data_IF_376237640595
#
_entry.id   IF_376237640595
#
_cell.length_a   1.000
_cell.length_b   1.000
_cell.length_c   1.000
_cell.angle_alpha   90.00
_cell.angle_beta   90.00
_cell.angle_gamma   90.00
#
_symmetry.space_group_name_H-M   'P 1'
#
loop_
_entity.id
_entity.type
_entity.pdbx_description
1 polymer ?
#
# COMPACT_ATOMS: atom_id res chain seq x y z
N UNK A 1 8.82 15.97 21.94
CA UNK A 1 9.48 15.63 20.25
C UNK A 1 10.27 16.59 20.03
N UNK A 2 11.47 16.37 19.39
CA UNK A 2 12.88 16.98 18.98
C UNK A 2 12.71 16.97 16.98
N UNK A 3 11.65 17.94 17.19
CA UNK A 3 11.46 18.30 15.56
C UNK A 3 12.21 19.32 14.85
N UNK A 4 12.74 19.22 13.43
CA UNK A 4 13.65 20.05 12.79
C UNK A 4 12.45 21.89 12.92
N UNK A 5 13.51 22.37 13.31
CA UNK A 5 13.24 24.00 13.05
C UNK A 5 12.54 24.52 11.95
N UNK A 6 13.55 24.38 10.89
CA UNK A 6 13.31 24.68 9.83
C UNK A 6 11.94 24.40 8.81
N UNK A 7 11.80 23.01 9.56
CA UNK A 7 10.87 22.31 9.40
C UNK A 7 9.24 22.68 10.03
N UNK A 8 9.49 23.15 11.33
CA UNK A 8 8.48 23.56 11.64
C UNK A 8 7.77 24.73 11.32
N UNK A 9 9.09 25.74 10.93
CA UNK A 9 9.17 26.90 10.03
C UNK A 9 8.38 26.78 8.52
N UNK A 10 8.65 25.84 8.25
CA UNK A 10 7.86 25.48 6.80
C UNK A 10 6.57 24.29 6.65
N UNK A 11 6.03 24.31 8.11
CA UNK A 11 4.66 24.04 8.45
C UNK A 11 3.40 24.50 7.52
N UNK A 12 3.68 25.92 7.05
CA UNK A 12 2.57 26.54 6.81
C UNK A 12 2.30 26.56 5.30
N UNK A 13 3.34 26.75 5.05
CA UNK A 13 4.08 26.25 3.12
C UNK A 13 3.54 24.77 2.64
N UNK A 14 3.91 23.74 3.88
CA UNK A 14 3.37 22.45 3.28
C UNK A 14 2.01 22.05 3.60
N UNK A 15 1.01 22.83 4.55
CA UNK A 15 0.15 23.00 4.51
C UNK A 15 -0.90 22.95 2.98
N UNK A 16 -0.33 24.33 2.66
CA UNK A 16 -0.61 25.12 0.94
C UNK A 16 -0.66 23.44 0.50
N UNK A 17 0.58 23.00 0.27
CA UNK A 17 1.06 22.27 -0.68
C UNK A 17 0.12 20.82 -0.41
N UNK A 18 0.12 20.00 0.50
CA UNK A 18 -1.18 19.23 0.85
C UNK A 18 -2.24 19.59 0.64
N UNK A 19 -2.72 20.61 0.98
CA UNK A 19 -4.49 21.03 0.73
C UNK A 19 -4.84 21.69 -1.02
N UNK A 20 -3.28 21.81 -1.34
CA UNK A 20 -3.65 22.19 -2.93
C UNK A 20 -3.83 20.82 -3.38
N UNK A 21 -3.05 19.71 -3.41
CA UNK A 21 -3.20 18.41 -3.90
C UNK A 21 -4.21 17.31 -3.46
N UNK A 22 -4.58 17.24 -2.24
CA UNK A 22 -6.34 17.15 -1.66
C UNK A 22 -7.23 17.94 -2.29
N UNK A 23 -7.32 19.22 -2.85
CA UNK A 23 -8.44 19.64 -3.23
C UNK A 23 -8.44 19.45 -4.91
N UNK A 24 -7.42 18.45 -5.55
CA UNK A 24 -7.29 18.09 -7.17
C UNK A 24 -7.09 16.38 -6.79
N UNK A 25 -7.86 16.04 -6.77
CA UNK A 25 -7.17 14.80 -6.12
C UNK A 25 -7.19 13.72 -7.98
N UNK A 26 -6.32 13.13 -7.99
CA UNK A 26 -5.80 12.18 -9.84
C UNK A 26 -5.79 10.55 -9.48
N UNK A 27 -6.23 9.75 -9.71
CA UNK A 27 -6.23 8.09 -9.45
C UNK A 27 -5.05 7.78 -10.21
N UNK A 28 -5.24 6.71 -9.88
CA UNK A 28 -4.04 5.47 -10.54
C UNK A 28 -3.85 6.13 -12.03
N UNK A 29 -2.24 6.44 -12.85
CA UNK A 29 -1.92 6.24 -13.48
C UNK A 29 -2.36 7.99 -14.24
N UNK A 30 -2.81 8.17 -13.28
CA UNK A 30 -3.74 10.24 -14.12
C UNK A 30 -3.36 10.66 -13.26
N UNK A 31 -1.64 10.87 -12.32
CA UNK A 31 -1.95 11.82 -11.59
C UNK A 31 -0.63 12.93 -12.03
N UNK A 32 -1.10 13.25 -13.55
CA UNK A 32 -0.52 14.49 -14.51
C UNK A 32 -0.13 15.77 -13.17
N UNK A 33 -0.81 16.20 -12.84
CA UNK A 33 -1.06 17.39 -11.95
C UNK A 33 0.21 17.30 -10.79
N UNK A 34 -0.58 16.20 -10.15
CA UNK A 34 0.04 16.00 -8.66
C UNK A 34 1.89 15.75 -8.84
N UNK A 35 2.52 14.82 -10.43
CA UNK A 35 3.52 14.81 -10.42
C UNK A 35 4.10 16.18 -11.15
N UNK A 36 3.51 16.77 -11.79
CA UNK A 36 4.02 18.42 -11.85
C UNK A 36 4.29 19.32 -11.07
N UNK A 37 3.31 19.37 -10.11
CA UNK A 37 3.70 20.04 -9.11
C UNK A 37 5.12 19.63 -7.81
N UNK A 38 5.22 17.79 -7.88
CA UNK A 38 6.53 17.52 -7.45
C UNK A 38 7.33 17.88 -8.15
N UNK A 39 7.32 17.66 -9.46
CA UNK A 39 9.02 18.54 -10.55
C UNK A 39 8.79 19.51 -10.19
N UNK A 40 8.13 20.47 -10.24
CA UNK A 40 8.30 21.51 -10.21
C UNK A 40 9.17 21.84 -8.85
N UNK A 41 8.69 21.59 -7.57
CA UNK A 41 8.97 21.75 -6.67
C UNK A 41 10.53 21.33 -6.35
N UNK A 42 10.67 20.01 -6.73
CA UNK A 42 12.13 19.65 -6.83
C UNK A 42 12.98 20.48 -7.53
N UNK A 43 12.80 20.51 -8.65
CA UNK A 43 13.55 21.55 -9.73
C UNK A 43 13.67 22.84 -8.55
N UNK A 44 12.54 23.44 -8.07
CA UNK A 44 12.90 24.83 -7.41
C UNK A 44 13.92 24.26 -6.11
N UNK A 45 14.03 23.15 -5.18
CA UNK A 45 15.06 23.09 -4.62
C UNK A 45 16.45 22.69 -5.04
N UNK A 46 16.45 22.46 -6.57
CA UNK A 46 17.93 21.97 -6.80
C UNK A 46 18.11 20.79 -7.27
N UNK A 47 17.39 20.33 -7.05
CA UNK A 47 17.28 18.32 -7.26
C UNK A 47 16.83 18.04 -8.52
N UNK A 48 18.34 17.27 -9.39
CA UNK A 48 17.85 16.65 -10.25
C UNK A 48 16.55 15.39 -10.38
N UNK A 49 16.13 15.56 -11.64
CA UNK A 49 14.31 15.35 -12.04
C UNK A 49 14.57 14.40 -13.11
N UNK A 50 14.00 13.08 -12.33
CA UNK A 50 13.34 11.95 -13.59
C UNK A 50 11.99 12.18 -13.43
N UNK A 51 11.31 12.02 -14.76
CA UNK A 51 10.06 11.48 -14.60
C UNK A 51 9.53 11.28 -15.61
N UNK A 52 8.07 10.51 -15.23
CA UNK A 52 7.52 9.50 -16.47
C UNK A 52 7.50 8.13 -16.02
N UNK A 53 8.03 7.72 -15.36
CA UNK A 53 8.51 6.22 -14.46
C UNK A 53 7.37 5.50 -14.52
N UNK A 54 6.76 4.41 -14.79
CA UNK A 54 5.35 4.00 -14.48
C UNK A 54 4.34 5.26 -14.99
N UNK A 55 4.25 5.56 -16.33
CA UNK A 55 3.81 7.20 -16.80
C UNK A 55 3.58 8.44 -15.94
N UNK A 56 3.56 8.49 -14.92
CA UNK A 56 3.28 9.79 -13.64
C UNK A 56 4.52 9.79 -12.70
N UNK A 57 5.22 8.52 -12.45
CA UNK A 57 6.12 8.77 -11.57
C UNK A 57 7.31 9.49 -11.39
N UNK A 58 7.95 9.98 -10.17
CA UNK A 58 8.98 11.13 -10.53
C UNK A 58 9.77 10.33 -9.45
N UNK A 59 11.05 10.76 -9.62
CA UNK A 59 12.17 10.13 -9.10
C UNK A 59 12.85 11.63 -8.83
N UNK A 60 13.20 12.14 -7.54
CA UNK A 60 14.59 13.17 -8.02
C UNK A 60 15.55 12.34 -6.77
N UNK A 61 16.69 12.80 -7.44
CA UNK A 61 18.21 12.62 -6.99
C UNK A 61 18.69 13.94 -6.48
N UNK A 62 19.40 13.93 -5.21
CA UNK A 62 19.75 14.71 -4.43
C UNK A 62 21.37 13.81 -3.77
N UNK A 63 22.61 14.40 -4.41
CA UNK A 63 23.84 14.03 -4.11
C UNK A 63 24.57 15.03 -3.04
N UNK A 64 25.26 14.74 -1.97
CA UNK A 64 26.15 15.46 -1.28
C UNK A 64 27.52 14.68 -1.07
N UNK A 65 28.80 15.76 -0.79
CA UNK A 65 29.88 15.04 -0.58
C UNK A 65 30.67 13.70 -1.91
N UNK A 66 31.55 12.96 -1.10
CA UNK A 66 31.97 11.85 -1.95
C UNK A 66 31.88 10.14 -2.19
N UNK A 67 30.87 9.87 -0.81
CA UNK A 67 30.20 9.13 -0.78
C UNK A 67 29.14 8.37 -1.70
N UNK A 68 29.79 6.61 -1.74
CA UNK A 68 29.06 6.23 -2.64
C UNK A 68 28.07 5.23 -2.37
N UNK A 69 27.45 5.54 -1.03
CA UNK A 69 26.07 4.88 -0.27
C UNK A 69 24.75 5.65 -1.35
N UNK A 70 24.56 5.12 -1.11
CA UNK A 70 22.55 5.35 -1.41
C UNK A 70 21.63 4.93 -1.15
N UNK A 71 20.31 5.48 -0.47
CA UNK A 71 19.30 5.32 -0.49
C UNK A 71 18.09 5.95 -0.81
N UNK A 72 16.90 5.25 -1.14
CA UNK A 72 15.48 5.76 -1.60
C UNK A 72 14.11 5.92 -0.46
N UNK A 73 13.88 6.82 -0.66
CA UNK A 73 12.53 7.51 0.43
C UNK A 73 11.18 7.43 -0.08
N UNK A 74 10.57 6.79 -0.36
CA UNK A 74 9.03 6.52 -0.80
C UNK A 74 8.07 7.49 -0.56
N UNK A 75 7.17 8.38 -1.47
CA UNK A 75 5.59 8.43 -0.99
C UNK A 75 4.42 7.79 -2.01
N UNK A 76 3.68 7.83 -2.09
CA UNK A 76 2.55 7.64 -3.12
C UNK A 76 1.50 8.96 -3.59
N UNK A 77 1.27 8.58 -4.79
CA UNK A 77 0.82 10.25 -5.58
C UNK A 77 -0.37 9.97 -5.11
N UNK A 78 -1.49 8.85 -5.26
CA UNK A 78 -2.54 8.80 -6.61
C UNK A 78 -3.61 9.15 -4.83
N UNK A 79 -4.46 9.32 -5.79
CA UNK A 79 -6.33 9.25 -5.29
C UNK A 79 -7.30 7.72 -5.45
N UNK A 80 -8.42 7.51 -4.29
CA UNK A 80 -9.52 7.15 -4.59
C UNK A 80 -10.51 7.21 -5.45
N UNK A 81 -11.23 6.49 -5.92
CA UNK A 81 -12.10 6.64 -6.59
C UNK A 81 -13.88 7.08 -4.98
N UNK A 82 -13.65 7.62 -4.46
CA UNK A 82 -14.72 8.00 -3.26
C UNK A 82 -15.39 9.32 -3.39
N UNK A 83 -16.31 9.66 -3.20
CA UNK A 83 -17.37 10.85 -3.29
C UNK A 83 -16.95 11.30 -1.52
N UNK A 84 -15.70 12.78 -1.74
CA UNK A 84 -16.27 13.18 -0.63
C UNK A 84 -17.01 14.13 0.32
N UNK A 85 -17.11 13.58 1.41
CA UNK A 85 -18.82 14.05 2.06
C UNK A 85 -18.20 15.52 3.39
N UNK A 86 -16.81 15.97 3.52
CA UNK A 86 -16.39 17.05 4.08
C UNK A 86 -16.67 18.63 3.33
N UNK A 87 -16.98 19.06 4.62
CA UNK A 87 -17.59 20.80 3.83
C UNK A 87 -16.09 21.69 4.02
N UNK A 88 -15.17 21.32 4.34
CA UNK A 88 -13.78 22.47 4.70
C UNK A 88 -13.21 22.87 2.80
N UNK A 89 -12.63 24.27 3.22
CA UNK A 89 -11.99 24.72 1.65
C UNK A 89 -11.19 23.96 0.90
N UNK A 90 -10.49 23.19 1.29
CA UNK A 90 -9.28 22.12 0.74
C UNK A 90 -10.10 21.07 0.62
N UNK A 91 -11.70 20.77 0.34
CA UNK A 91 -12.26 19.72 0.06
C UNK A 91 -12.11 19.47 -1.50
N UNK A 92 -12.13 17.65 -2.03
CA UNK A 92 -12.06 17.65 -3.58
C UNK A 92 -12.93 18.84 -4.64
N UNK A 93 -12.33 19.29 -5.65
CA UNK A 93 -12.59 19.38 -6.74
C UNK A 93 -13.59 18.91 -7.67
N UNK A 94 -12.94 17.64 -7.61
CA UNK A 94 -13.10 16.20 -8.39
C UNK A 94 -13.82 15.43 -8.35
N UNK A 95 -15.34 15.32 -8.52
CA UNK A 95 -16.55 14.90 -8.22
C UNK A 95 -16.08 13.56 -8.20
N UNK A 96 -16.37 12.35 -7.23
CA UNK A 96 -16.17 10.96 -7.06
C UNK A 96 -14.64 10.69 -7.06
N UNK A 97 -13.98 11.58 -6.17
CA UNK A 97 -12.43 11.27 -6.43
C UNK A 97 -12.01 12.10 -5.21
N UNK A 98 -10.98 11.51 -4.40
CA UNK A 98 -10.54 12.02 -2.96
C UNK A 98 -9.21 11.54 -2.90
N UNK A 99 -8.42 12.34 -1.68
CA UNK A 99 -7.20 11.71 -0.82
C UNK A 99 -7.76 11.25 0.12
N UNK A 100 -8.51 9.43 0.36
CA UNK A 100 -8.87 9.46 1.43
C UNK A 100 -8.06 8.36 2.17
N UNK A 101 -6.84 8.15 1.78
CA UNK A 101 -5.39 7.31 2.53
C UNK A 101 -4.17 8.31 2.86
N UNK A 102 -4.33 9.26 2.81
CA UNK A 102 -3.14 10.81 3.16
C UNK A 102 -2.17 10.41 1.78
N UNK A 103 -2.15 10.35 0.90
CA UNK A 103 -0.86 10.35 -0.02
C UNK A 103 -0.55 11.32 -0.70
N UNK A 104 -0.99 12.84 -0.45
CA UNK A 104 -1.41 13.91 -0.65
C UNK A 104 -0.61 14.36 0.81
N UNK A 105 -0.65 13.90 1.91
CA UNK A 105 0.51 14.17 3.19
C UNK A 105 1.64 13.74 2.67
N UNK A 106 1.73 12.11 2.52
CA UNK A 106 2.51 11.31 2.63
C UNK A 106 4.33 11.95 1.61
N UNK A 107 3.20 12.35 0.27
CA UNK A 107 3.96 13.53 -1.24
C UNK A 107 4.67 14.48 -0.08
N UNK A 108 3.70 15.18 0.93
CA UNK A 108 3.96 17.02 1.20
C UNK A 108 5.15 16.97 2.35
N UNK A 109 5.18 15.35 2.80
CA UNK A 109 6.16 15.06 4.01
C UNK A 109 7.73 14.74 3.49
N UNK A 110 7.62 14.30 2.30
CA UNK A 110 8.44 13.86 1.56
C UNK A 110 9.28 15.27 0.47
N UNK A 111 8.59 15.87 -0.17
CA UNK A 111 9.03 17.38 -0.15
C UNK A 111 9.38 18.20 0.88
N UNK A 112 8.76 18.03 1.90
CA UNK A 112 9.38 19.04 3.17
C UNK A 112 10.85 18.60 3.19
N UNK A 113 11.11 17.16 3.08
CA UNK A 113 12.11 16.54 3.75
C UNK A 113 13.37 16.82 2.67
N UNK A 114 12.93 16.84 1.03
CA UNK A 114 13.74 16.98 0.35
C UNK A 114 14.74 18.21 0.07
N UNK A 115 13.41 19.01 0.44
CA UNK A 115 13.35 20.85 -0.15
C UNK A 115 14.58 21.22 1.34
N UNK A 116 14.75 20.82 2.83
CA UNK A 116 15.35 20.59 3.93
C UNK A 116 16.77 20.00 3.46
N UNK A 117 16.73 18.93 3.41
CA UNK A 117 17.66 18.07 2.57
C UNK A 117 18.87 18.67 1.46
N UNK A 118 18.27 19.68 0.65
CA UNK A 118 18.67 20.24 -0.82
C UNK A 118 19.65 21.30 0.57
N UNK A 119 19.26 22.01 1.11
CA UNK A 119 19.39 23.18 1.71
C UNK A 119 20.36 23.13 2.67
N UNK A 120 19.80 22.17 3.82
CA UNK A 120 20.64 22.44 5.23
C UNK A 120 21.18 20.27 5.29
N UNK A 121 21.11 19.79 4.44
CA UNK A 121 21.00 18.29 4.99
C UNK A 121 22.61 17.90 5.04
N UNK A 122 23.15 17.67 6.27
CA UNK A 122 24.80 16.85 6.48
C UNK A 122 24.83 15.54 5.59
N UNK A 123 25.20 15.12 4.90
CA UNK A 123 25.32 13.72 4.54
C UNK A 123 26.06 13.55 3.61
N UNK A 124 27.06 12.36 3.66
CA UNK A 124 27.94 12.01 2.31
C UNK A 124 27.40 10.48 1.24
N UNK A 125 26.99 10.94 0.42
CA UNK A 125 26.00 9.69 -0.56
C UNK A 125 24.63 10.26 -1.95
N UNK A 126 24.15 9.63 -1.80
CA UNK A 126 22.93 9.84 -2.50
C UNK A 126 21.48 9.34 -1.88
N UNK A 127 20.43 10.28 -2.14
CA UNK A 127 19.47 10.11 -2.13
C UNK A 127 18.17 10.31 -3.40
N UNK A 128 17.74 9.41 -3.39
CA UNK A 128 16.15 9.11 -4.55
C UNK A 128 15.05 9.23 -4.09
N UNK A 129 14.50 10.31 -4.15
CA UNK A 129 13.16 10.59 -3.55
C UNK A 129 12.53 10.16 -4.47
N UNK A 130 11.42 8.91 -4.53
CA UNK A 130 10.36 8.11 -5.14
C UNK A 130 9.17 9.02 -5.09
N UNK A 131 8.41 9.03 -5.99
CA UNK A 131 7.12 10.01 -5.98
C UNK A 131 6.47 9.01 -6.88
N UNK A 132 5.47 8.04 -6.11
CA UNK A 132 4.85 6.42 -6.59
C UNK A 132 3.73 7.08 -7.30
N UNK A 133 3.55 6.48 -8.56
CA UNK A 133 1.79 6.42 -8.73
C UNK A 133 1.20 5.25 -8.39
N UNK A 134 0.01 5.31 -8.49
CA UNK A 134 -1.14 3.88 -8.16
C UNK A 134 -0.64 2.76 -7.64
N UNK A 135 -0.75 3.46 -6.13
CA UNK A 135 -0.59 2.32 -5.68
C UNK A 135 -1.88 1.63 -4.98
N UNK A 136 -3.31 2.84 -5.36
CA UNK A 136 -4.55 1.88 -4.92
C UNK A 136 -4.85 0.70 -5.78
N UNK A 137 -4.83 -0.32 -5.81
CA UNK A 137 -4.68 -1.64 -6.78
C UNK A 137 -4.36 -1.78 -8.15
N UNK A 138 -3.42 -0.78 -8.47
CA UNK A 138 -2.91 -1.04 -9.67
C UNK A 138 -1.82 -1.58 -9.74
N UNK A 139 -0.84 -1.19 -8.18
CA UNK A 139 0.28 -1.53 -8.31
C UNK A 139 1.39 -1.12 -9.15
N UNK A 140 1.38 0.49 -8.92
CA UNK A 140 2.05 1.63 -9.68
C UNK A 140 3.79 1.15 -9.31
N UNK A 141 3.59 0.29 -7.71
CA UNK A 141 5.25 0.48 -7.35
C UNK A 141 6.26 -0.58 -7.74
N UNK A 142 5.21 -1.86 -8.34
CA UNK A 142 5.36 -3.12 -9.26
C UNK A 142 6.06 -2.14 -10.38
N UNK A 143 5.06 -1.70 -11.36
CA UNK A 143 5.77 -1.03 -12.56
C UNK A 143 6.49 -0.63 -12.38
N UNK A 144 6.77 0.19 -11.29
CA UNK A 144 8.38 1.17 -11.94
C UNK A 144 9.35 0.26 -11.21
N UNK A 145 9.33 -0.81 -10.66
CA UNK A 145 9.94 -1.75 -10.88
C UNK A 145 10.67 -2.49 -11.62
N UNK A 146 9.86 -3.27 -12.32
CA UNK A 146 9.44 -4.02 -13.53
C UNK A 146 9.97 -2.73 -15.19
N UNK A 147 10.00 -1.51 -14.78
CA UNK A 147 10.49 -0.69 -15.60
C UNK A 147 11.93 -0.38 -15.72
N UNK A 148 12.74 -0.79 -14.56
CA UNK A 148 14.18 -0.87 -14.24
C UNK A 148 14.33 0.34 -13.02
N UNK A 149 13.50 0.17 -12.37
CA UNK A 149 13.94 1.43 -11.10
C UNK A 149 15.46 1.19 -10.25
N UNK A 150 15.41 0.18 -10.23
CA UNK A 150 16.65 -0.06 -9.35
C UNK A 150 17.81 -0.43 -9.89
N UNK A 151 17.97 -0.37 -11.24
CA UNK A 151 18.83 -0.73 -12.14
C UNK A 151 19.44 1.33 -12.69
N UNK A 152 18.07 1.39 -12.53
CA UNK A 152 18.75 3.21 -12.97
C UNK A 152 19.03 3.71 -11.69
N UNK A 153 18.60 3.86 -10.91
CA UNK A 153 18.78 4.17 -9.03
C UNK A 153 19.05 3.38 -8.51
N UNK A 154 20.59 2.60 -8.51
CA UNK A 154 20.71 1.80 -7.59
C UNK A 154 21.05 2.49 -6.38
N UNK A 155 19.92 1.52 -5.08
CA UNK A 155 20.08 1.84 -3.60
C UNK A 155 20.97 0.55 -3.01
N UNK A 156 21.06 1.15 -1.54
CA UNK A 156 21.55 -0.12 -0.63
C UNK A 156 20.26 -0.50 0.54
N UNK A 157 19.12 0.48 0.43
CA UNK A 157 17.96 0.22 1.14
C UNK A 157 17.05 1.17 0.62
N UNK A 158 15.39 1.10 0.73
CA UNK A 158 14.54 1.44 0.33
C UNK A 158 12.92 1.69 1.38
N UNK A 159 13.00 2.82 1.93
CA UNK A 159 12.38 3.43 2.66
C UNK A 159 10.53 3.83 2.79
N UNK A 160 9.71 3.69 3.58
CA UNK A 160 8.59 4.01 2.86
C UNK A 160 7.71 4.42 3.98
N UNK A 161 6.79 5.34 4.06
CA UNK A 161 6.03 5.79 5.48
C UNK A 161 4.49 5.94 4.89
N UNK A 162 3.84 5.39 6.27
CA UNK A 162 2.02 5.92 6.38
C UNK A 162 1.70 6.43 7.24
N UNK A 163 0.34 7.62 7.06
CA UNK A 163 -0.23 7.61 8.09
C UNK A 163 -1.08 6.35 8.79
N UNK A 164 -1.87 6.64 10.05
CA UNK A 164 -2.17 5.80 10.66
C UNK A 164 -3.47 6.65 11.32
N UNK A 165 -4.81 6.78 11.18
CA UNK A 165 -5.69 7.47 12.14
C UNK A 165 -5.88 6.27 13.21
N UNK A 166 -6.07 7.29 13.89
CA UNK A 166 -6.61 6.23 15.56
C UNK A 166 -4.96 5.82 16.62
N UNK A 167 -3.73 6.21 15.81
CA UNK A 167 -2.54 6.79 16.33
C UNK A 167 -2.32 7.72 16.72
N UNK A 168 -2.08 8.19 17.81
CA UNK A 168 -1.97 9.53 18.58
C UNK A 168 -0.65 10.20 17.91
N UNK A 169 -0.92 11.73 17.49
CA UNK A 169 0.01 12.27 16.77
C UNK A 169 1.47 12.38 17.80
N UNK A 170 2.45 12.21 16.72
CA UNK A 170 3.86 11.87 17.13
C UNK A 170 4.22 10.21 17.77
N UNK A 171 3.44 9.58 17.41
CA UNK A 171 3.32 8.37 17.98
C UNK A 171 4.11 7.77 16.27
N UNK A 172 4.85 6.28 16.55
CA UNK A 172 5.16 5.67 15.34
C UNK A 172 5.59 4.51 15.76
N UNK A 173 4.92 3.29 14.62
CA UNK A 173 4.75 1.78 15.07
C UNK A 173 5.44 1.61 13.68
N UNK A 174 6.69 0.45 13.78
CA UNK A 174 7.30 -0.52 12.97
C UNK A 174 7.53 -1.89 13.64
N UNK A 175 8.19 -3.10 12.96
CA UNK A 175 8.35 -3.98 13.32
C UNK A 175 9.31 -4.45 12.55
N UNK A 176 10.31 -5.57 12.75
CA UNK A 176 10.78 -6.77 11.48
C UNK A 176 10.06 -7.48 11.35
N UNK A 177 9.87 -8.19 10.02
CA UNK A 177 9.03 -9.18 9.14
C UNK A 177 7.95 -8.39 8.78
N UNK A 178 6.69 -9.65 8.65
CA UNK A 178 5.15 -8.93 7.67
C UNK A 178 4.71 -8.12 8.79
N UNK A 179 4.70 -6.84 8.30
CA UNK A 179 3.70 -5.71 8.80
C UNK A 179 2.48 -5.15 8.32
N UNK A 180 2.61 -5.23 6.67
CA UNK A 180 1.10 -5.70 6.18
C UNK A 180 0.86 -6.83 5.18
N UNK A 181 -0.26 -7.65 5.07
CA UNK A 181 -0.89 -8.57 4.63
C UNK A 181 -0.53 -8.45 2.77
N UNK A 182 -0.42 -9.48 1.85
CA UNK A 182 -0.42 -9.97 0.90
C UNK A 182 -1.89 -9.62 0.54
N UNK A 183 -2.21 -9.20 -0.94
CA UNK A 183 -3.32 -9.00 -1.26
C UNK A 183 -3.73 -9.90 -2.82
N UNK A 184 -4.60 -11.13 -2.52
CA UNK A 184 -4.76 -11.59 -3.89
C UNK A 184 -6.32 -11.64 -4.00
N UNK A 185 -6.73 -12.26 -5.13
CA UNK A 185 -8.05 -11.81 -5.93
C UNK A 185 -8.12 -13.40 -6.44
N UNK A 186 -9.42 -14.06 -6.21
CA UNK A 186 -9.61 -15.25 -7.30
C UNK A 186 -11.23 -14.79 -8.11
N UNK A 187 -11.18 -15.35 -9.32
CA UNK A 187 -12.59 -15.94 -10.07
C UNK A 187 -12.40 -17.39 -10.42
N UNK A 188 -13.64 -18.07 -9.86
CA UNK A 188 -13.87 -19.09 -10.58
C UNK A 188 -15.07 -19.50 -10.92
N UNK A 189 -15.44 -19.88 -12.08
CA UNK A 189 -16.71 -20.17 -13.20
C UNK A 189 -16.70 -21.75 -13.11
N UNK A 190 -18.02 -22.13 -12.43
CA UNK A 190 -18.46 -23.27 -12.60
C UNK A 190 -19.75 -23.76 -13.85
N UNK A 191 -18.87 -24.69 -14.63
CA UNK A 191 -19.38 -25.09 -15.89
C UNK A 191 -20.14 -26.19 -16.00
N UNK A 192 -21.61 -26.29 -15.62
CA UNK A 192 -23.02 -27.33 -15.18
C UNK A 192 -23.63 -27.55 -16.23
N UNK A 193 -24.66 -28.39 -16.15
CA UNK A 193 -25.63 -28.77 -17.05
C UNK A 193 -27.04 -27.98 -16.09
N UNK A 194 -27.64 -26.83 -16.90
CA UNK A 194 -28.95 -26.45 -16.71
C UNK A 194 -30.17 -27.15 -17.06
N UNK A 195 -31.29 -26.92 -16.46
CA UNK A 195 -32.41 -27.38 -16.61
C UNK A 195 -33.48 -27.48 -15.84
N UNK A 196 -34.32 -28.21 -16.02
CA UNK A 196 -36.04 -27.99 -15.22
C UNK A 196 -35.53 -27.89 -13.53
N UNK A 197 -35.80 -26.84 -13.28
CA UNK A 197 -35.35 -27.03 -11.59
C UNK A 197 -36.43 -28.75 -10.97
N UNK A 198 -37.54 -29.01 -11.49
CA UNK A 198 -38.44 -30.36 -11.06
C UNK A 198 -37.73 -31.77 -11.71
N UNK A 199 -36.43 -31.57 -12.18
CA UNK A 199 -35.84 -32.66 -13.06
C UNK A 199 -34.79 -32.54 -12.93
N UNK A 200 -34.24 -32.21 -11.53
CA UNK A 200 -32.49 -32.33 -10.76
C UNK A 200 -31.84 -33.16 -11.52
N UNK A 201 -31.92 -34.87 -12.23
CA UNK A 201 -31.15 -35.57 -12.15
C UNK A 201 -30.75 -35.38 -13.78
N UNK A 202 -31.56 -34.55 -14.36
CA UNK A 202 -30.80 -34.44 -16.01
C UNK A 202 -30.21 -33.24 -15.90
N UNK A 203 -29.69 -32.66 -14.99
CA UNK A 203 -28.50 -31.67 -14.74
C UNK A 203 -27.24 -32.06 -14.21
N UNK A 204 -26.75 -30.83 -14.29
CA UNK A 204 -25.71 -31.16 -13.24
C UNK A 204 -25.52 -29.24 -13.16
N UNK A 205 -26.00 -29.57 -11.39
CA UNK A 205 -26.07 -28.30 -11.11
C UNK A 205 -25.15 -27.46 -10.12
N UNK A 206 -24.47 -26.69 -10.60
CA UNK A 206 -23.52 -25.20 -10.74
C UNK A 206 -23.54 -24.72 -9.24
N UNK A 207 -24.78 -24.70 -8.92
CA UNK A 207 -25.72 -23.51 -7.39
C UNK A 207 -24.88 -24.76 -6.39
N UNK A 208 -25.30 -26.09 -6.38
CA UNK A 208 -24.51 -26.57 -5.33
C UNK A 208 -22.93 -27.45 -5.25
N UNK A 209 -22.66 -27.56 -6.65
CA UNK A 209 -21.40 -27.46 -7.02
C UNK A 209 -20.64 -26.21 -6.12
N UNK A 210 -21.15 -25.03 -6.63
CA UNK A 210 -20.94 -23.88 -5.67
C UNK A 210 -20.54 -23.47 -4.61
N UNK A 211 -21.76 -24.47 -3.65
CA UNK A 211 -21.49 -24.22 -2.09
C UNK A 211 -20.85 -24.67 -1.47
N UNK A 212 -20.66 -26.15 -2.06
CA UNK A 212 -19.76 -27.11 -1.59
C UNK A 212 -17.72 -26.97 -1.50
N UNK A 213 -17.89 -26.20 -2.62
CA UNK A 213 -16.97 -25.48 -2.80
C UNK A 213 -16.05 -24.63 -1.80
N UNK A 214 -17.12 -23.43 -1.50
CA UNK A 214 -17.31 -22.21 -0.78
C UNK A 214 -17.39 -22.67 0.52
N UNK A 215 -17.90 -23.53 1.27
CA UNK A 215 -17.27 -24.63 2.19
C UNK A 215 -16.23 -25.57 2.79
N UNK A 216 -15.93 -26.21 1.59
CA UNK A 216 -14.44 -26.66 1.71
C UNK A 216 -12.97 -25.81 1.53
N UNK A 217 -13.69 -24.75 0.67
CA UNK A 217 -12.23 -23.14 1.12
C UNK A 217 -12.21 -23.03 2.59
N UNK A 218 -13.23 -22.98 2.98
CA UNK A 218 -13.18 -22.93 4.60
C UNK A 218 -12.10 -23.74 5.42
N UNK A 219 -12.02 -24.94 5.06
CA UNK A 219 -11.34 -25.98 5.77
C UNK A 219 -9.62 -25.90 4.94
N UNK A 220 -9.17 -25.00 4.06
CA UNK A 220 -7.98 -24.47 4.04
C UNK A 220 -7.44 -24.07 5.13
N UNK A 221 -7.89 -22.79 5.65
CA UNK A 221 -7.39 -21.86 6.60
C UNK A 221 -7.89 -22.66 8.38
N UNK A 222 -8.70 -23.23 8.27
CA UNK A 222 -9.02 -24.48 9.61
C UNK A 222 -8.14 -25.51 9.86
N UNK A 223 -7.83 -26.00 8.79
CA UNK A 223 -7.42 -27.75 8.59
C UNK A 223 -6.02 -27.92 7.76
N UNK A 224 -5.74 -26.81 6.83
CA UNK A 224 -4.38 -27.50 6.15
C UNK A 224 -3.20 -25.99 6.29
N UNK A 225 -3.72 -25.10 7.03
CA UNK A 225 -2.50 -23.67 7.29
C UNK A 225 -2.52 -23.93 8.40
N UNK A 226 -1.12 -23.69 8.96
CA UNK A 226 -0.35 -23.44 10.51
C UNK A 226 -1.48 -22.54 11.08
N UNK A 227 -1.87 -23.01 12.15
CA UNK A 227 -3.10 -22.17 13.19
C UNK A 227 -2.25 -21.05 13.69
N UNK A 228 -0.89 -20.92 13.51
CA UNK A 228 -0.21 -19.86 13.62
C UNK A 228 0.34 -18.65 12.73
N UNK A 229 -0.11 -19.30 11.41
CA UNK A 229 -0.32 -18.28 10.25
C UNK A 229 -1.23 -17.49 9.77
N UNK A 230 -1.77 -15.86 10.29
CA UNK A 230 -3.20 -16.15 9.86
C UNK A 230 -2.98 -15.67 8.32
N UNK A 231 -4.73 -16.04 8.05
CA UNK A 231 -5.04 -16.13 6.99
C UNK A 231 -6.09 -15.46 6.67
N UNK A 232 -6.52 -14.42 5.41
CA UNK A 232 -7.97 -14.39 5.57
C UNK A 232 -8.09 -14.97 4.27
N UNK A 233 -9.80 -15.83 3.89
CA UNK A 233 -10.01 -16.11 2.76
C UNK A 233 -11.59 -15.70 2.71
N UNK A 234 -12.00 -14.72 1.88
CA UNK A 234 -13.30 -14.09 1.86
C UNK A 234 -13.90 -14.54 0.68
N UNK A 235 -15.03 -15.19 0.22
CA UNK A 235 -16.19 -14.86 -1.01
C UNK A 235 -17.05 -13.94 -0.70
N UNK A 236 -17.05 -13.07 -1.72
CA UNK A 236 -17.28 -11.78 -1.85
C UNK A 236 -18.87 -11.99 -2.57
N UNK A 237 -18.25 -12.64 -3.78
CA UNK A 237 -19.37 -12.73 -4.76
C UNK A 237 -19.85 -14.54 -4.88
N UNK A 238 -21.29 -14.45 -5.18
CA UNK A 238 -21.48 -15.55 -6.01
C UNK A 238 -22.91 -15.40 -6.72
N UNK A 239 -22.84 -15.68 -7.75
CA UNK A 239 -23.66 -15.55 -8.72
C UNK A 239 -24.12 -16.10 -9.44
N UNK A 240 -25.66 -16.88 -9.95
CA UNK A 240 -26.44 -17.43 -10.70
C UNK A 240 -27.39 -18.01 -10.66
N UNK A 241 -28.22 -18.16 -11.68
CA UNK A 241 -29.61 -18.54 -12.15
C UNK A 241 -30.88 -17.07 -12.36
N UNK A 242 -31.69 -17.20 -12.21
CA UNK A 242 -32.15 -15.91 -12.96
C UNK A 242 -34.04 -16.24 -12.55
N UNK A 243 -34.01 -17.86 -12.58
CA UNK A 243 -35.63 -17.90 -12.78
C UNK A 243 -35.88 -18.81 -11.93
N UNK A 244 -36.85 -19.18 -11.12
CA UNK A 244 -37.40 -19.97 -9.73
C UNK A 244 -37.46 -21.42 -10.29
N UNK A 245 -37.85 -21.66 -11.35
CA UNK A 245 -37.77 -23.23 -11.91
C UNK A 245 -37.12 -23.69 -13.34
N UNK A 246 -35.79 -23.03 -13.02
CA UNK A 246 -34.17 -23.23 -13.82
C UNK A 246 -33.19 -23.50 -12.78
N UNK A 247 -32.55 -24.39 -13.37
CA UNK A 247 -31.23 -25.00 -12.93
C UNK A 247 -30.39 -23.99 -13.95
N UNK A 248 -29.42 -23.19 -13.16
CA UNK A 248 -28.53 -22.33 -14.78
C UNK A 248 -27.42 -23.12 -15.07
N UNK A 249 -26.60 -23.03 -16.29
CA UNK A 249 -25.69 -23.40 -16.57
C UNK A 249 -24.05 -23.31 -16.06
N UNK A 250 -24.34 -22.15 -15.29
CA UNK A 250 -22.81 -21.56 -14.61
C UNK A 250 -23.06 -20.90 -13.32
N UNK A 251 -22.19 -20.76 -12.58
CA UNK A 251 -22.35 -19.88 -11.47
C UNK A 251 -20.66 -19.44 -11.30
N UNK A 252 -20.63 -18.19 -11.25
CA UNK A 252 -19.67 -17.10 -10.69
C UNK A 252 -19.03 -16.84 -9.70
N UNK A 253 -17.77 -17.45 -8.80
CA UNK A 253 -17.68 -17.09 -7.26
C UNK A 253 -16.27 -16.35 -7.38
N UNK A 254 -16.49 -15.30 -7.00
CA UNK A 254 -14.85 -14.62 -6.72
C UNK A 254 -14.72 -13.97 -5.27
N UNK A 255 -13.52 -13.57 -5.52
CA UNK A 255 -13.30 -13.19 -3.52
C UNK A 255 -11.73 -13.02 -3.18
N UNK A 256 -11.34 -13.01 -2.30
CA UNK A 256 -9.89 -12.26 -1.54
C UNK A 256 -9.26 -13.05 -1.00
N UNK A 257 -7.87 -13.54 -1.56
CA UNK A 257 -7.20 -13.94 -0.10
C UNK A 257 -6.16 -12.90 0.35
N UNK A 258 -5.21 -13.26 1.85
CA UNK A 258 -4.93 -12.43 2.68
C UNK A 258 -3.97 -13.13 3.52
N UNK A 259 -3.12 -12.73 3.52
CA UNK A 259 -1.73 -13.12 4.35
C UNK A 259 -0.46 -12.60 4.27
N UNK A 260 0.65 -13.01 5.48
CA UNK A 260 1.42 -12.44 5.76
C UNK A 260 3.23 -13.49 5.55
N UNK A 261 2.64 -14.37 4.53
CA UNK A 261 3.91 -15.13 4.09
C UNK A 261 3.94 -15.80 2.80
N UNK A 262 4.78 -15.33 2.16
CA UNK A 262 4.97 -15.76 0.28
C UNK A 262 4.39 -17.07 0.23
N UNK A 263 4.97 -17.97 1.25
CA UNK A 263 5.09 -19.75 1.45
C UNK A 263 3.69 -20.02 1.53
N UNK A 264 2.37 -19.73 2.50
CA UNK A 264 1.08 -19.56 2.71
C UNK A 264 0.32 -19.01 1.38
N UNK A 265 0.69 -17.84 0.68
CA UNK A 265 -0.03 -17.15 -0.21
C UNK A 265 0.32 -18.74 -1.36
N UNK A 266 1.19 -18.77 -1.48
CA UNK A 266 1.33 -19.98 -2.51
C UNK A 266 0.50 -21.68 -2.44
N UNK A 267 0.80 -21.68 -1.05
CA UNK A 267 -0.37 -22.89 -0.68
C UNK A 267 -1.78 -23.01 -0.62
N UNK A 268 -2.06 -21.67 -0.50
CA UNK A 268 -3.60 -20.84 -0.84
C UNK A 268 -4.01 -21.04 -2.12
N UNK A 269 -3.34 -20.54 -3.08
CA UNK A 269 -3.20 -21.05 -4.58
C UNK A 269 -3.73 -22.38 -4.85
N UNK A 270 -2.89 -23.40 -4.58
CA UNK A 270 -2.62 -24.64 -4.62
C UNK A 270 -3.65 -25.24 -4.10
N UNK A 271 -3.95 -25.29 -3.07
CA UNK A 271 -5.28 -25.87 -2.40
C UNK A 271 -6.66 -25.31 -2.81
N UNK A 272 -6.69 -24.36 -3.35
CA UNK A 272 -8.02 -23.69 -3.91
C UNK A 272 -8.46 -24.40 -5.26
N UNK A 273 -7.19 -24.41 -6.04
CA UNK A 273 -7.63 -25.30 -7.27
C UNK A 273 -7.22 -26.79 -7.08
N UNK A 274 -6.61 -27.26 -6.27
CA UNK A 274 -7.06 -28.66 -5.76
C UNK A 274 -8.67 -28.91 -5.71
N UNK A 275 -8.74 -28.24 -4.78
CA UNK A 275 -10.49 -28.36 -3.90
C UNK A 275 -11.37 -28.24 -5.14
N UNK A 276 -11.50 -26.70 -5.96
CA UNK A 276 -12.25 -27.23 -6.72
C UNK A 276 -12.60 -27.83 -8.12
N UNK A 277 -11.05 -28.86 -8.42
CA UNK A 277 -10.55 -29.82 -9.80
C UNK A 277 -11.62 -30.48 -9.16
N UNK A 278 -11.20 -31.27 -7.34
CA UNK A 278 -12.10 -32.62 -7.06
C UNK A 278 -13.54 -32.51 -6.94
N UNK A 279 -14.16 -31.52 -6.48
CA UNK A 279 -15.38 -31.12 -6.23
C UNK A 279 -15.58 -31.35 -7.86
N UNK A 280 -15.42 -30.52 -8.74
CA UNK A 280 -16.20 -29.91 -9.98
C UNK A 280 -15.91 -32.11 -10.67
N UNK A 281 -14.49 -32.43 -10.58
CA UNK A 281 -14.58 -33.70 -11.27
C UNK A 281 -15.77 -34.56 -10.42
N UNK A 282 -16.26 -34.76 -9.23
CA UNK A 282 -17.05 -35.84 -8.44
C UNK A 282 -18.45 -35.73 -8.61
N UNK A 283 -18.89 -33.91 -9.08
CA UNK A 283 -20.12 -33.86 -9.54
C UNK A 283 -20.12 -34.30 -11.41
N UNK A 284 -18.60 -33.78 -12.13
CA UNK A 284 -19.12 -34.02 -13.66
C UNK A 284 -19.25 -32.66 -13.91
N UNK A 285 -18.97 -31.51 -13.26
CA UNK A 285 -18.56 -30.06 -13.69
C UNK A 285 -17.13 -30.00 -14.24
N UNK A 286 -17.89 -28.67 -15.64
CA UNK A 286 -16.31 -28.09 -15.61
C UNK A 286 -16.10 -26.81 -14.62
N UNK A 287 -14.68 -26.35 -14.75
CA UNK A 287 -14.56 -25.00 -14.14
C UNK A 287 -13.43 -24.32 -14.98
N UNK A 288 -13.27 -22.73 -14.69
CA UNK A 288 -12.45 -22.00 -15.17
C UNK A 288 -11.67 -21.52 -13.55
N UNK A 289 -10.82 -21.48 -13.18
CA UNK A 289 -10.15 -21.07 -12.38
C UNK A 289 -8.80 -20.00 -12.46
N UNK A 290 -9.36 -18.43 -11.91
CA UNK A 290 -8.66 -17.69 -12.21
C UNK A 290 -7.76 -17.12 -10.85
N UNK A 291 -6.64 -17.07 -10.57
CA UNK A 291 -5.92 -16.57 -9.34
C UNK A 291 -4.80 -15.79 -9.55
N UNK A 292 -4.96 -14.10 -8.93
CA UNK A 292 -4.32 -13.32 -9.68
C UNK A 292 -3.86 -12.73 -8.06
N UNK A 293 -2.53 -13.27 -7.88
CA UNK A 293 -1.20 -12.52 -6.98
C UNK A 293 -1.13 -11.34 -7.38
N UNK A 294 -1.98 -10.44 -6.20
CA UNK A 294 -2.02 -8.62 -6.54
C UNK A 294 -0.73 -7.68 -6.01
N UNK A 295 -0.91 -8.45 -4.74
CA UNK A 295 0.40 -7.45 -3.58
C UNK A 295 1.03 -9.08 -2.97
N UNK A 296 2.16 -8.95 -2.97
CA UNK A 296 2.90 -9.25 -2.25
C UNK A 296 3.02 -9.12 -0.79
N UNK A 297 3.25 -9.72 0.59
CA UNK A 297 3.25 -9.12 1.77
C UNK A 297 4.47 -8.09 2.28
N UNK A 298 4.16 -7.26 2.92
CA UNK A 298 4.80 -6.12 3.27
C UNK A 298 6.06 -6.08 4.27
N UNK A 299 7.10 -6.83 4.24
CA UNK A 299 8.20 -7.41 5.18
C UNK A 299 9.71 -6.47 5.17
N UNK A 300 9.33 -6.31 6.33
CA UNK A 300 10.52 -5.23 6.78
C UNK A 300 11.85 -6.16 6.69
N UNK A 301 12.47 -5.57 6.75
CA UNK A 301 14.09 -5.93 6.63
C UNK A 301 14.56 -5.91 8.34
N UNK A 302 15.32 -6.78 8.80
CA UNK A 302 15.90 -6.54 10.38
C UNK A 302 17.03 -5.35 10.49
N UNK A 303 17.34 -5.14 9.88
CA UNK A 303 18.39 -3.98 10.10
C UNK A 303 17.79 -2.62 9.92
N UNK A 304 17.28 -2.53 8.76
CA UNK A 304 16.54 -1.28 8.62
C UNK A 304 15.69 -0.02 9.22
N UNK A 305 14.82 -1.79 10.15
CA UNK A 305 14.28 -1.50 11.51
C UNK A 305 14.70 -1.40 12.54
N UNK A 306 15.91 -1.66 12.74
CA UNK A 306 16.71 -0.99 13.94
C UNK A 306 16.83 0.29 13.49
N UNK A 307 17.24 0.57 12.38
CA UNK A 307 17.97 1.65 12.01
C UNK A 307 16.59 3.18 12.33
N UNK A 308 15.35 2.58 11.66
CA UNK A 308 13.75 3.55 11.95
C UNK A 308 13.88 3.42 13.27
N UNK A 309 13.75 2.54 13.79
CA UNK A 309 13.63 2.52 15.27
C UNK A 309 14.38 3.45 16.23
N UNK A 310 15.67 3.63 15.72
CA UNK A 310 16.49 4.63 16.65
C UNK A 310 15.80 6.19 15.79
N UNK A 311 15.72 6.51 14.65
CA UNK A 311 15.10 7.56 14.22
C UNK A 311 14.03 7.62 15.31
N UNK A 312 13.00 6.94 14.92
CA UNK A 312 11.62 7.88 15.48
C UNK A 312 11.79 7.86 16.72
N UNK A 313 12.47 7.17 17.93
CA UNK A 313 12.96 7.32 19.21
C UNK A 313 13.29 8.22 19.77
N UNK A 314 14.80 8.58 18.54
CA UNK A 314 15.20 10.16 18.88
C UNK A 314 14.42 11.44 18.86
N UNK A 315 13.32 11.19 18.00
CA UNK A 315 12.08 12.50 17.65
C UNK A 315 11.15 12.48 18.58
N UNK A 316 10.69 11.06 18.79
CA UNK A 316 9.29 11.52 19.77
C UNK A 316 9.59 10.86 20.88
N UNK A 317 10.82 10.12 21.55
CA UNK A 317 10.84 8.95 23.10
C UNK A 317 10.26 8.26 22.47
N UNK A 318 10.93 7.17 23.59
CA UNK A 318 10.87 5.71 23.61
C UNK A 318 9.50 5.42 23.66
N UNK A 319 8.65 6.01 24.95
CA UNK A 319 7.07 5.94 24.80
C UNK A 319 6.13 6.01 23.69
N UNK A 320 6.51 7.13 22.64
CA UNK A 320 6.04 7.02 21.76
C UNK A 320 6.00 6.20 20.11
N UNK A 321 6.88 4.98 20.89
CA UNK A 321 7.05 4.46 19.18
C UNK A 321 6.83 2.73 19.81
N UNK A 322 5.77 2.28 18.99
CA UNK A 322 5.34 0.79 19.27
C UNK A 322 6.72 -0.15 18.28
N UNK A 323 7.20 -0.94 19.30
CA UNK A 323 8.05 -1.86 18.25
C UNK A 323 7.75 -3.25 17.79
N UNK A 324 6.34 -3.30 18.30
CA UNK A 324 5.67 -4.54 17.76
C UNK A 324 4.36 -4.22 17.78
N UNK A 325 3.94 -3.85 16.67
CA UNK A 325 2.85 -3.42 16.17
C UNK A 325 1.94 -4.72 15.77
N UNK A 326 0.57 -5.05 16.12
CA UNK A 326 -0.10 -6.02 15.22
C UNK A 326 0.08 -5.28 13.49
N UNK A 327 0.32 -6.56 12.69
CA UNK A 327 0.36 -6.37 11.60
C UNK A 327 -1.27 -6.02 10.93
N UNK A 328 -1.17 -5.16 9.86
CA UNK A 328 -2.51 -5.19 8.80
C UNK A 328 -2.80 -6.47 8.39
N UNK A 329 -3.85 -6.33 7.76
CA UNK A 329 -4.71 -7.04 6.89
C UNK A 329 -4.99 -6.35 5.58
N UNK A 330 -4.92 -4.84 5.96
CA UNK A 330 -4.08 -4.11 4.51
C UNK A 330 -2.76 -4.65 3.60
N UNK A 331 -2.84 -3.95 2.60
CA UNK A 331 -2.44 -4.41 1.61
C UNK A 331 -1.35 -2.76 1.28
N UNK A 332 -0.14 -2.81 0.64
CA UNK A 332 0.87 -1.79 0.60
C UNK A 332 1.61 -2.47 -0.35
N UNK A 333 1.48 -1.46 -2.33
CA UNK A 333 2.35 -2.10 -3.27
C UNK A 333 4.18 -1.61 -3.10
N UNK A 334 4.32 -0.97 -1.81
CA UNK A 334 5.40 -0.69 -1.74
C UNK A 334 6.42 -1.86 -1.36
N UNK A 335 5.54 -3.42 -1.39
CA UNK A 335 6.19 -4.60 -1.03
C UNK A 335 6.96 -4.90 -2.48
N UNK A 336 6.66 -4.70 -3.47
CA UNK A 336 7.42 -4.95 -4.47
C UNK A 336 9.02 -4.56 -4.49
N UNK A 337 8.88 -3.08 -3.91
CA UNK A 337 9.97 -2.15 -3.56
C UNK A 337 10.82 -3.55 -2.72
N UNK A 338 10.55 -3.81 -1.84
CA UNK A 338 10.59 -4.51 -0.09
C UNK A 338 11.30 -5.95 -1.01
N UNK A 339 10.74 -6.50 -2.04
CA UNK A 339 11.15 -7.47 -2.70
C UNK A 339 13.04 -7.62 -3.40
N UNK A 340 12.76 -6.48 -3.54
CA UNK A 340 14.22 -6.02 -4.62
C UNK A 340 15.31 -5.69 -4.08
N UNK A 341 14.86 -4.82 -2.79
CA UNK A 341 15.81 -4.36 -1.74
C UNK A 341 15.63 -4.54 -0.51
N UNK A 342 16.44 -4.47 0.49
CA UNK A 342 16.56 -4.02 1.70
C UNK A 342 16.03 -3.01 2.18
N UNK A 343 14.25 -2.87 3.04
CA UNK A 343 14.28 -2.16 3.67
C UNK A 343 13.42 -1.90 4.73
N UNK A 344 12.26 -0.65 4.93
CA UNK A 344 11.41 -0.72 5.88
C UNK A 344 10.54 0.10 5.93
N UNK A 345 9.02 -0.12 6.34
CA UNK A 345 7.55 0.20 6.38
C UNK A 345 7.15 0.85 7.59
N UNK A 346 7.15 1.89 7.87
CA UNK A 346 6.47 2.69 9.06
C UNK A 346 5.22 3.44 9.44
N UNK A 347 4.42 3.31 10.42
CA UNK A 347 3.42 4.09 10.31
C UNK A 347 3.68 4.87 11.61
N UNK A 348 3.00 6.22 10.90
CA UNK A 348 3.26 7.61 11.71
C UNK A 348 1.41 7.72 12.42
N UNK A 349 1.18 8.43 13.46
CA UNK A 349 0.16 8.45 13.92
C UNK A 349 -0.44 9.64 13.00
N UNK A 350 -1.53 9.68 12.70
CA UNK A 350 -2.27 10.77 12.02
C UNK A 350 -3.30 11.38 13.17
N UNK A 351 -3.80 10.90 14.20
CA UNK A 351 -4.27 11.19 15.82
C UNK A 351 -5.54 10.83 15.77
N UNK A 352 -5.70 10.77 16.78
CA UNK A 352 -6.66 9.54 17.82
C UNK A 352 -7.92 10.59 18.06
N UNK A 353 -8.00 11.70 17.71
CA UNK A 353 -9.40 12.30 18.14
C UNK A 353 -10.82 11.94 18.07
N UNK A 354 -11.60 11.59 18.90
CA UNK A 354 -13.29 11.37 18.64
C UNK A 354 -14.01 12.24 17.49
N UNK A 355 -14.09 10.95 16.77
CA UNK A 355 -14.47 11.91 15.09
C UNK A 355 -14.01 11.49 13.92
N UNK A 356 -12.54 11.73 14.21
CA UNK A 356 -10.83 11.11 13.23
C UNK A 356 -11.92 10.00 12.50
N UNK A 357 -11.71 10.14 11.34
CA UNK A 357 -12.08 8.94 10.60
C UNK A 357 -11.23 8.04 10.21
N UNK A 358 -11.44 6.83 9.32
CA UNK A 358 -10.29 5.68 8.95
C UNK A 358 -10.27 5.94 7.74
N UNK A 359 -8.94 5.57 7.45
CA UNK A 359 -8.68 5.37 6.06
C UNK A 359 -9.59 5.00 4.95
N UNK A 360 -9.86 5.56 3.79
CA UNK A 360 -10.91 5.09 3.14
C UNK A 360 -12.25 5.64 3.24
N UNK A 361 -12.57 6.64 4.30
CA UNK A 361 -13.75 7.21 4.37
C UNK A 361 -13.93 8.29 3.85
N UNK A 362 -15.34 8.48 3.22
CA UNK A 362 -15.64 9.65 2.77
C UNK A 362 -15.71 11.34 3.69
N UNK A 363 -15.39 11.11 4.82
CA UNK A 363 -15.17 11.98 5.85
C UNK A 363 -13.58 12.26 6.17
N UNK A 364 -12.47 11.56 5.27
CA UNK A 364 -11.14 11.07 6.22
C UNK A 364 -10.64 12.95 6.01
N UNK A 365 -9.64 12.87 6.71
CA UNK A 365 -8.89 14.07 6.33
C UNK A 365 -7.55 13.75 6.95
N UNK A 366 -6.25 14.11 6.21
CA UNK A 366 -4.78 14.14 6.88
C UNK A 366 -4.78 14.95 7.81
N UNK A 367 -4.01 15.09 8.76
CA UNK A 367 -3.74 15.50 9.86
C UNK A 367 -2.45 16.69 9.88
N UNK A 368 -2.83 18.19 9.17
CA UNK A 368 -1.71 18.80 8.60
C UNK A 368 -0.37 18.77 9.80
N UNK A 369 -0.63 18.39 11.39
CA UNK A 369 0.18 18.30 12.03
C UNK A 369 1.16 17.52 12.26
N UNK A 370 1.58 16.53 11.24
CA UNK A 370 2.29 15.73 11.40
C UNK A 370 3.15 15.70 10.52
N UNK A 371 2.68 16.69 9.28
CA UNK A 371 3.56 17.24 8.32
C UNK A 371 5.35 17.56 8.99
N UNK A 372 5.39 18.27 9.32
CA UNK A 372 6.78 18.44 10.03
C UNK A 372 7.64 16.87 10.74
N UNK A 373 6.70 16.81 11.37
CA UNK A 373 7.27 15.45 11.83
C UNK A 373 7.43 13.96 11.00
N UNK A 374 6.64 14.02 9.93
CA UNK A 374 6.91 13.02 9.32
C UNK A 374 8.52 13.31 8.18
N UNK A 375 8.36 14.95 7.71
CA UNK A 375 9.55 15.61 7.36
C UNK A 375 10.33 15.39 7.99
N UNK A 376 10.78 15.19 9.59
CA UNK A 376 11.94 15.31 10.26
C UNK A 376 12.42 13.70 10.30
N UNK A 377 11.67 12.94 10.07
CA UNK A 377 11.79 11.57 10.38
C UNK A 377 12.56 10.87 9.09
N UNK A 378 12.03 11.41 7.74
CA UNK A 378 12.81 11.25 6.56
C UNK A 378 14.04 11.92 6.36
N UNK A 379 14.26 13.05 7.31
CA UNK A 379 15.93 13.93 7.02
C UNK A 379 16.06 13.13 7.81
N UNK A 380 16.14 12.54 9.05
CA UNK A 380 17.22 12.38 10.04
C UNK A 380 17.19 10.73 9.80
N UNK A 381 16.37 9.65 8.91
CA UNK A 381 17.19 8.59 8.02
C UNK A 381 17.99 8.80 7.02
N UNK A 382 17.77 10.24 6.57
CA UNK A 382 18.72 10.15 5.44
C UNK A 382 20.19 10.44 5.81
N UNK A 383 20.31 11.22 7.16
CA UNK A 383 21.19 11.23 7.85
C UNK A 383 21.84 10.86 8.44
N UNK A 384 21.00 9.46 8.95
CA UNK A 384 21.79 8.79 10.29
C UNK A 384 22.42 7.73 9.66
N UNK A 385 22.09 7.64 8.13
CA UNK A 385 22.35 6.42 6.80
C UNK A 385 23.24 6.41 6.51
N UNK A 386 23.36 7.90 6.10
CA UNK A 386 24.46 8.43 5.17
C UNK A 386 25.65 9.19 5.78
N UNK A 387 25.69 9.16 7.30
CA UNK A 387 26.33 9.97 7.84
C UNK A 387 27.87 10.62 7.48
N UNK A 388 28.48 11.12 7.02
CA UNK A 388 30.04 11.13 7.10
C UNK A 388 30.70 10.25 7.86
N UNK A 389 31.62 9.59 6.70
CA UNK A 389 32.72 8.97 7.55
C UNK A 389 33.17 9.68 8.27
N UNK A 390 33.48 10.27 9.76
CA UNK A 390 34.69 10.89 10.49
C UNK A 390 36.05 10.11 10.82
#
# INVERSE_FOLDING_TARGET
MKLIRELEELQPEMQKWRRDIHAHPEIAFEEHRTSKIVIEKLKSFGIEVDSGIAGTGVVGTLKKGQGNRSIALRADLDALLINETNDFDHKSKAPGKMHACGHDGHTTMLLGAAKYLSEHGDFDGTIHFIFQPAEENEGGGKVMVDEGLFEKYPVEAVYGMHNIPGMAVGTFAIKPGPIMASFDIFNLKIIGKGGHAAMPQTTIDPIIIGTKIVEAYQSIVSRYINPQEPVVLSVTQFHGGDAYNVIPNEVEIKGTVRCFSPKVQAAMEKQMEKITSSVCSAYGAKFEFEYQRRYPPTINSEDEVQTSLKVAKNISGESMVNSAPTPSMGSEDFAFMLQEKPGSYIWIGNGDKEGSCMLHNPGYDFNDEILPIGSTYWVEMAQEILSPIR
#
